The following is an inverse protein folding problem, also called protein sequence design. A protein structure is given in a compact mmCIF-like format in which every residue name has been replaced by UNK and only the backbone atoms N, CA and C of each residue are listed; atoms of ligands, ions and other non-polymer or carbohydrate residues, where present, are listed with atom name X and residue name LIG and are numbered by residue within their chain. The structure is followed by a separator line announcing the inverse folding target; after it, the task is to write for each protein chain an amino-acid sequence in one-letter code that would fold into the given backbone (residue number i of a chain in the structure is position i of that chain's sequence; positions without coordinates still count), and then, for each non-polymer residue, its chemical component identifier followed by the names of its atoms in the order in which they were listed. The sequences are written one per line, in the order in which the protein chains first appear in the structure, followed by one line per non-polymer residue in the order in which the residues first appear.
data_IF_938078246061
#
_entry.id   IF_938078246061
#
_cell.length_a   1.000
_cell.length_b   1.000
_cell.length_c   1.000
_cell.angle_alpha   90.00
_cell.angle_beta   90.00
_cell.angle_gamma   90.00
#
_symmetry.space_group_name_H-M   'P 1'
#
loop_
_entity.id
_entity.type
_entity.pdbx_description
1 polymer ?
#
# COMPACT_ATOMS: atom_id res chain seq x y z
N UNK A 1 29.13 -31.57 9.49
CA UNK A 1 27.72 -31.10 10.72
C UNK A 1 27.55 -30.23 9.92
N UNK A 2 26.32 -29.65 10.00
CA UNK A 2 25.68 -28.56 9.59
C UNK A 2 25.36 -28.06 11.16
N UNK A 3 25.94 -26.89 11.59
CA UNK A 3 25.33 -26.15 12.33
C UNK A 3 24.46 -25.43 12.25
N UNK A 4 23.05 -26.30 12.92
CA UNK A 4 22.00 -25.09 12.89
C UNK A 4 22.05 -24.40 13.96
N UNK A 5 21.99 -22.72 13.86
CA UNK A 5 21.99 -21.97 14.40
C UNK A 5 20.60 -21.71 14.91
N UNK A 6 20.20 -22.55 16.05
CA UNK A 6 19.51 -22.39 17.15
C UNK A 6 18.84 -21.03 18.16
N UNK A 7 18.07 -20.15 17.45
CA UNK A 7 18.07 -18.83 18.28
C UNK A 7 16.96 -19.34 19.52
N UNK A 8 16.88 -19.13 20.63
CA UNK A 8 16.04 -19.54 21.63
C UNK A 8 15.61 -18.13 21.96
N UNK A 9 14.03 -18.06 21.39
CA UNK A 9 13.00 -16.93 22.10
C UNK A 9 12.70 -16.66 23.06
N UNK A 10 12.79 -17.91 23.93
CA UNK A 10 12.12 -18.19 25.14
C UNK A 10 12.18 -19.49 26.05
N UNK A 11 12.22 -19.63 27.01
CA UNK A 11 13.42 -20.91 27.52
C UNK A 11 12.95 -22.27 26.81
N UNK A 12 11.25 -22.28 26.53
CA UNK A 12 10.63 -23.28 26.21
C UNK A 12 10.46 -23.78 24.50
N UNK A 13 10.80 -22.27 23.90
CA UNK A 13 10.77 -22.12 22.38
C UNK A 13 11.85 -22.11 21.96
N UNK A 14 12.34 -23.08 20.44
CA UNK A 14 12.91 -22.78 19.76
C UNK A 14 12.96 -22.71 18.16
N UNK A 15 13.32 -22.29 17.14
CA UNK A 15 13.21 -21.69 15.82
C UNK A 15 14.13 -22.54 15.32
N UNK A 16 13.86 -23.32 14.29
CA UNK A 16 14.60 -23.96 12.85
C UNK A 16 14.49 -22.05 12.22
N UNK A 17 15.92 -21.62 12.27
CA UNK A 17 15.87 -20.73 11.06
C UNK A 17 15.71 -20.95 9.72
N UNK A 18 16.49 -22.65 9.24
CA UNK A 18 16.02 -22.45 8.11
C UNK A 18 14.67 -23.25 7.81
N UNK A 19 13.57 -23.63 8.42
CA UNK A 19 12.77 -23.83 8.27
C UNK A 19 11.34 -23.04 8.41
N UNK A 20 12.03 -22.11 9.30
CA UNK A 20 10.56 -20.98 9.97
C UNK A 20 9.64 -21.95 10.94
N UNK A 21 10.24 -23.10 11.37
CA UNK A 21 9.05 -23.89 12.13
C UNK A 21 9.80 -23.74 13.62
N UNK A 22 9.04 -23.30 14.83
CA UNK A 22 8.97 -23.06 15.91
C UNK A 22 8.66 -24.03 16.58
N UNK A 23 9.50 -24.60 17.47
CA UNK A 23 9.00 -26.13 18.09
C UNK A 23 9.13 -25.41 19.65
N UNK A 24 8.20 -26.18 20.54
CA UNK A 24 8.27 -26.56 22.20
C UNK A 24 9.09 -27.58 22.39
N UNK A 25 10.19 -27.55 23.14
CA UNK A 25 11.08 -28.36 23.84
C UNK A 25 10.54 -29.51 24.09
N UNK A 26 9.26 -29.10 24.71
CA UNK A 26 8.36 -30.76 24.96
C UNK A 26 7.97 -31.30 23.77
N UNK A 27 8.17 -32.81 24.03
CA UNK A 27 8.44 -33.48 22.46
C UNK A 27 6.80 -33.55 21.60
N UNK A 28 5.83 -33.17 22.22
CA UNK A 28 4.65 -33.39 20.74
C UNK A 28 3.66 -31.98 20.84
N UNK A 29 3.84 -30.78 20.96
CA UNK A 29 3.07 -29.81 19.78
C UNK A 29 4.48 -29.00 19.02
N UNK A 30 3.99 -29.81 17.47
CA UNK A 30 4.41 -28.34 16.73
C UNK A 30 3.19 -27.49 16.78
N UNK A 31 3.46 -26.36 16.79
CA UNK A 31 2.28 -25.48 16.66
C UNK A 31 2.93 -24.46 15.29
N UNK A 32 1.84 -25.66 14.36
CA UNK A 32 1.98 -24.44 13.21
C UNK A 32 1.24 -23.34 13.17
N UNK A 33 2.19 -22.18 13.77
CA UNK A 33 1.95 -21.29 13.00
C UNK A 33 1.77 -20.98 12.16
N UNK A 34 0.21 -20.77 11.68
CA UNK A 34 -0.05 -20.10 9.98
C UNK A 34 0.68 -19.25 9.62
N UNK A 35 1.95 -18.78 9.16
CA UNK A 35 2.44 -17.92 8.00
C UNK A 35 1.61 -17.23 7.10
N UNK A 36 0.94 -18.46 6.52
CA UNK A 36 0.18 -17.60 5.49
C UNK A 36 -0.94 -16.62 6.02
N UNK A 37 -1.92 -17.01 6.57
CA UNK A 37 -2.88 -15.78 7.25
C UNK A 37 -2.42 -14.33 7.94
N UNK A 38 -1.26 -14.68 7.97
CA UNK A 38 -0.29 -13.42 8.90
C UNK A 38 0.32 -12.26 6.86
N UNK A 39 0.54 -13.45 5.88
CA UNK A 39 0.93 -13.06 4.33
C UNK A 39 -0.30 -12.19 4.16
N UNK A 40 -1.47 -12.61 4.16
CA UNK A 40 -2.63 -12.29 3.47
C UNK A 40 -3.23 -11.21 4.39
N UNK A 41 -3.01 -10.95 5.66
CA UNK A 41 -3.02 -9.31 6.41
C UNK A 41 -2.44 -8.78 6.28
N UNK A 42 -0.82 -8.85 5.79
CA UNK A 42 -0.08 -7.74 5.53
C UNK A 42 -0.66 -7.42 3.96
N UNK A 43 -0.85 -8.29 3.06
CA UNK A 43 -1.26 -7.79 1.74
C UNK A 43 -2.36 -6.88 1.72
N UNK A 44 -3.52 -7.06 2.27
CA UNK A 44 -4.85 -6.49 2.71
C UNK A 44 -4.31 -5.06 3.50
N UNK A 45 -3.57 -5.07 4.17
CA UNK A 45 -2.78 -3.81 4.88
C UNK A 45 -2.27 -3.16 3.80
N UNK A 46 -1.47 -3.54 3.04
CA UNK A 46 -0.40 -2.67 2.04
C UNK A 46 -1.98 -2.46 1.02
N UNK A 47 -2.47 -3.04 0.35
CA UNK A 47 -3.80 -2.34 -0.53
C UNK A 47 -4.95 -1.07 0.18
N UNK A 48 -4.91 -1.29 1.69
CA UNK A 48 -5.86 -0.50 2.23
C UNK A 48 -4.49 1.07 2.25
N UNK A 49 -3.69 0.82 2.40
CA UNK A 49 -2.03 1.83 2.57
C UNK A 49 -2.34 2.39 0.99
N UNK A 50 -2.04 1.71 -0.13
CA UNK A 50 -2.08 2.53 -1.00
C UNK A 50 -3.09 3.19 -1.78
N UNK A 51 -4.69 2.30 -1.38
CA UNK A 51 -5.72 3.07 -1.50
C UNK A 51 -5.55 4.47 -0.37
N UNK A 52 -5.33 4.74 0.72
CA UNK A 52 -5.44 5.92 1.27
C UNK A 52 -4.08 7.25 0.60
N UNK A 53 -3.01 6.50 0.50
CA UNK A 53 -2.29 7.38 -0.28
C UNK A 53 -2.57 8.49 -1.15
N UNK A 54 -3.00 7.31 -2.22
CA UNK A 54 -3.77 7.59 -3.35
C UNK A 54 -5.14 8.75 -3.20
N UNK A 55 -5.66 8.61 -2.27
CA UNK A 55 -6.66 9.60 -1.49
C UNK A 55 -5.98 10.53 -1.51
N UNK A 56 -5.15 10.37 -0.95
CA UNK A 56 -4.78 11.70 -0.87
C UNK A 56 -3.79 12.94 -1.75
N UNK A 57 -3.69 11.95 -2.65
CA UNK A 57 -2.58 12.88 -3.60
C UNK A 57 -3.85 12.83 -5.02
N UNK A 58 -4.07 14.39 -5.07
CA UNK A 58 -4.93 14.62 -6.15
C UNK A 58 -4.77 14.77 -7.50
N UNK A 59 -3.33 14.60 -7.85
CA UNK A 59 -2.94 13.60 -9.03
C UNK A 59 -3.15 12.36 -9.60
N UNK A 60 -3.76 11.70 -8.41
CA UNK A 60 -3.84 10.07 -8.52
C UNK A 60 -5.26 9.58 -8.44
N UNK A 61 -5.60 8.61 -9.15
CA UNK A 61 -6.63 7.84 -8.74
C UNK A 61 -7.31 7.13 -7.88
N UNK A 62 -7.73 7.41 -6.89
CA UNK A 62 -7.17 6.29 -6.04
C UNK A 62 -8.33 5.24 -6.25
N UNK A 63 -8.62 3.78 -6.12
CA UNK A 63 -8.41 2.73 -6.17
C UNK A 63 -10.20 2.77 -5.40
N UNK A 64 -10.62 3.37 -4.19
CA UNK A 64 -12.29 3.41 -3.53
C UNK A 64 -12.63 4.71 -3.80
N UNK A 65 -12.36 5.56 -5.47
CA UNK A 65 -13.07 6.15 -5.86
C UNK A 65 -14.39 5.66 -6.59
N UNK A 66 -15.48 6.51 -6.17
CA UNK A 66 -16.93 5.99 -6.61
C UNK A 66 -16.62 5.72 -8.00
N UNK A 67 -17.33 4.46 -8.47
CA UNK A 67 -17.31 4.68 -9.95
C UNK A 67 -18.22 5.46 -10.71
N UNK A 68 -17.41 6.32 -11.76
CA UNK A 68 -18.10 7.65 -12.23
C UNK A 68 -17.67 8.99 -11.55
N UNK A 69 -16.80 8.78 -10.56
CA UNK A 69 -16.07 10.05 -10.16
C UNK A 69 -14.76 9.94 -9.73
N UNK A 70 -13.95 8.49 -10.55
CA UNK A 70 -12.48 8.61 -10.81
C UNK A 70 -12.04 9.80 -11.87
N UNK A 71 -10.53 10.52 -10.98
CA UNK A 71 -10.42 11.40 -11.64
C UNK A 71 -10.74 12.76 -12.03
N UNK A 72 -11.74 12.79 -10.99
CA UNK A 72 -12.35 14.39 -11.15
C UNK A 72 -11.59 15.12 -10.66
N UNK A 73 -10.45 15.11 -10.16
CA UNK A 73 -9.93 16.25 -9.15
C UNK A 73 -8.44 16.41 -10.45
N UNK A 74 -8.68 15.96 -11.26
CA UNK A 74 -7.41 15.79 -12.89
C UNK A 74 -8.28 16.22 -13.67
N UNK A 75 -9.16 15.92 -13.89
CA UNK A 75 -10.36 16.46 -14.51
C UNK A 75 -10.77 18.38 -14.61
N UNK A 76 -11.03 18.37 -13.64
CA UNK A 76 -11.06 19.84 -12.87
C UNK A 76 -9.89 20.90 -13.10
N UNK A 77 -8.69 19.81 -12.62
CA UNK A 77 -8.07 20.66 -12.96
C UNK A 77 -7.06 21.43 -14.42
N UNK A 78 -7.43 20.21 -15.51
CA UNK A 78 -7.22 20.27 -16.87
C UNK A 78 -8.78 21.55 -17.49
N UNK A 79 -9.61 21.70 -16.66
CA UNK A 79 -10.62 22.08 -17.05
C UNK A 79 -10.29 23.25 -17.00
N UNK A 80 -9.91 23.83 -15.52
CA UNK A 80 -9.83 25.08 -15.00
C UNK A 80 -8.80 25.73 -15.57
N UNK A 81 -7.49 25.30 -16.02
CA UNK A 81 -6.29 25.76 -16.82
C UNK A 81 -6.62 25.75 -18.20
N UNK A 82 -7.95 25.07 -18.71
CA UNK A 82 -7.98 25.43 -20.25
C UNK A 82 -8.65 26.78 -19.98
N UNK A 83 -9.76 27.46 -19.00
CA UNK A 83 -10.41 28.80 -18.57
C UNK A 83 -9.60 29.71 -18.46
N UNK A 84 -8.74 29.56 -17.78
CA UNK A 84 -7.69 30.10 -17.10
C UNK A 84 -7.01 30.89 -18.32
N UNK A 85 -6.23 29.90 -19.52
CA UNK A 85 -5.48 30.15 -20.64
C UNK A 85 -6.07 30.94 -21.92
N UNK A 86 -7.80 30.68 -22.12
CA UNK A 86 -9.06 31.32 -22.85
C UNK A 86 -8.96 32.94 -22.63
N UNK A 87 -8.89 33.25 -21.04
CA UNK A 87 -9.50 34.26 -20.27
C UNK A 87 -8.02 35.31 -20.53
N UNK A 88 -7.04 34.94 -19.92
CA UNK A 88 -5.79 35.39 -20.41
C UNK A 88 -5.70 35.70 -22.04
N UNK A 89 -5.35 34.48 -23.00
CA UNK A 89 -5.55 34.66 -24.65
C UNK A 89 -6.67 36.11 -25.20
N UNK A 90 -7.82 36.20 -24.34
CA UNK A 90 -8.75 37.47 -24.70
C UNK A 90 -8.18 38.74 -24.22
N UNK A 91 -7.51 38.69 -23.14
CA UNK A 91 -7.09 39.99 -22.57
C UNK A 91 -5.91 40.77 -23.06
N UNK A 92 -5.32 39.44 -23.72
CA UNK A 92 -4.07 39.78 -24.67
C UNK A 92 -4.83 40.60 -26.38
N UNK A 93 -5.89 39.94 -26.55
CA UNK A 93 -6.23 40.13 -28.03
C UNK A 93 -6.67 41.88 -27.89
N UNK A 94 -7.77 41.72 -26.53
CA UNK A 94 -8.11 42.99 -26.50
C UNK A 94 -7.04 44.18 -25.94
N UNK A 95 -5.92 44.32 -25.72
CA UNK A 95 -4.75 44.69 -25.50
C UNK A 95 -4.35 44.80 -26.48
N UNK A 96 -3.96 43.77 -27.85
CA UNK A 96 -3.54 44.04 -29.33
C UNK A 96 -3.91 45.10 -29.90
N UNK A 97 -5.67 44.87 -29.74
CA UNK A 97 -6.42 45.83 -30.89
C UNK A 97 -6.44 47.10 -30.30
#
# INVERSE_FOLDING_TARGET
MVDTTAVIIDDDLVLDVNNGIIGTKDNNQKQHLPFDDLVEKIDTLEVAINNLESSLDPRTTSNLSQPGREGIYEKAGLITNIVIGVIIALVFILLLV
#
